data_IF_885560583719
#
_entry.id   IF_885560583719
#
_cell.length_a   1.000
_cell.length_b   1.000
_cell.length_c   1.000
_cell.angle_alpha   90.00
_cell.angle_beta   90.00
_cell.angle_gamma   90.00
#
_symmetry.space_group_name_H-M   'P 1'
#
loop_
_entity.id
_entity.type
_entity.pdbx_description
1 polymer ?
#
# COMPACT_ATOMS: atom_id res chain seq x y z
N UNK A 1 -2.55 14.94 -0.92
CA UNK A 1 -3.43 14.45 0.56
C UNK A 1 -2.82 13.37 0.63
N UNK A 2 -2.95 12.12 -0.52
CA UNK A 2 -2.53 11.01 -0.55
C UNK A 2 -1.38 10.62 0.14
N UNK A 3 -0.29 11.28 -0.38
CA UNK A 3 1.51 10.92 0.24
C UNK A 3 1.24 10.71 1.60
N UNK A 4 0.53 11.99 2.07
CA UNK A 4 0.77 12.46 3.47
C UNK A 4 -0.19 11.61 4.97
N UNK A 5 -1.12 11.63 3.99
CA UNK A 5 -1.72 9.96 4.67
C UNK A 5 -1.14 8.76 4.63
N UNK A 6 -0.72 8.87 3.76
CA UNK A 6 0.47 7.02 3.99
C UNK A 6 1.65 7.48 4.70
N UNK A 7 2.16 8.77 4.67
CA UNK A 7 3.44 9.15 5.50
C UNK A 7 2.74 8.95 7.09
N UNK A 8 1.69 9.77 7.32
CA UNK A 8 0.77 9.51 8.77
C UNK A 8 1.02 7.59 9.56
N UNK A 9 0.21 6.86 8.38
CA UNK A 9 -0.13 5.75 8.78
C UNK A 9 1.32 4.91 8.56
N UNK A 10 1.94 5.13 7.79
CA UNK A 10 3.68 4.38 7.82
C UNK A 10 4.24 4.69 8.97
N UNK A 11 4.58 5.59 9.56
CA UNK A 11 4.74 6.32 10.81
C UNK A 11 3.77 5.51 12.21
N UNK A 12 2.99 5.54 11.83
CA UNK A 12 2.02 5.00 13.16
C UNK A 12 2.30 3.70 13.14
N UNK A 13 1.98 2.64 12.16
CA UNK A 13 2.56 1.42 11.60
C UNK A 13 3.68 1.18 12.48
N UNK A 14 4.94 1.73 12.00
CA UNK A 14 6.25 1.40 12.38
C UNK A 14 6.49 1.53 13.72
N UNK A 15 5.82 2.39 14.81
CA UNK A 15 5.71 2.81 16.03
C UNK A 15 5.44 1.73 16.34
N UNK A 16 3.50 1.11 15.83
CA UNK A 16 3.10 -0.23 16.75
C UNK A 16 4.22 -1.62 16.71
N UNK A 17 5.06 -1.66 15.46
CA UNK A 17 6.26 -2.81 15.46
C UNK A 17 6.82 -2.61 16.28
N UNK A 18 7.63 -1.10 16.95
CA UNK A 18 8.39 -1.40 17.67
C UNK A 18 9.84 -1.24 17.01
N UNK A 19 10.73 -1.27 17.91
CA UNK A 19 12.06 -0.78 18.05
C UNK A 19 12.98 -1.39 16.79
N UNK A 20 13.72 -0.67 15.42
CA UNK A 20 13.86 -1.79 14.44
C UNK A 20 13.84 -1.96 13.49
N UNK A 21 11.85 -1.53 13.72
CA UNK A 21 11.10 -1.52 12.02
C UNK A 21 11.58 -0.88 10.95
N UNK A 22 12.00 0.19 10.99
CA UNK A 22 12.67 0.95 10.11
C UNK A 22 13.82 0.64 9.57
N UNK A 23 14.60 -0.06 9.86
CA UNK A 23 15.48 -0.65 9.17
C UNK A 23 15.45 -1.74 8.57
N UNK A 24 14.02 -2.64 9.21
CA UNK A 24 13.96 -3.99 8.74
C UNK A 24 13.09 -3.32 7.52
N UNK A 25 12.12 -2.76 7.48
CA UNK A 25 11.19 -2.07 6.17
C UNK A 25 12.38 -1.23 5.13
N UNK A 26 13.51 -0.47 5.27
CA UNK A 26 14.49 -0.50 4.48
C UNK A 26 14.94 -1.38 3.50
N UNK A 27 15.95 -2.54 4.59
CA UNK A 27 15.95 -3.82 3.73
C UNK A 27 15.10 -4.78 3.24
N UNK A 28 13.86 -4.68 3.41
CA UNK A 28 12.21 -5.46 2.76
C UNK A 28 12.40 -4.28 1.61
N UNK A 29 12.51 -3.42 1.69
CA UNK A 29 12.12 -2.73 0.25
C UNK A 29 13.46 -2.27 -0.48
N UNK A 30 14.91 -2.91 -0.39
CA UNK A 30 15.88 -2.93 -1.15
C UNK A 30 16.61 -1.41 -1.15
N UNK A 31 16.20 -0.71 0.05
CA UNK A 31 16.49 0.90 -0.14
C UNK A 31 17.47 1.62 0.81
N UNK A 32 17.98 2.32 0.68
CA UNK A 32 19.06 2.69 1.91
C UNK A 32 18.18 3.18 3.33
N UNK A 33 18.31 3.29 4.76
CA UNK A 33 17.72 3.51 5.80
C UNK A 33 17.57 5.42 5.55
N UNK A 34 18.72 6.16 5.09
CA UNK A 34 18.49 7.57 4.47
C UNK A 34 17.36 7.45 3.64
N UNK A 35 17.15 6.80 3.00
CA UNK A 35 15.96 7.19 1.99
C UNK A 35 14.70 6.77 2.20
N UNK A 36 14.18 5.89 3.22
CA UNK A 36 13.30 6.07 3.78
C UNK A 36 13.12 6.79 5.04
N UNK A 37 13.81 7.35 5.92
CA UNK A 37 13.72 8.53 6.57
C UNK A 37 13.28 9.54 5.35
N UNK A 38 14.22 10.16 4.86
CA UNK A 38 13.24 11.24 4.11
C UNK A 38 11.96 10.49 3.14
N UNK A 39 11.47 9.79 3.07
CA UNK A 39 9.96 9.37 2.65
C UNK A 39 9.23 9.57 4.03
N UNK A 40 9.93 9.17 5.36
CA UNK A 40 9.17 9.32 6.25
C UNK A 40 8.53 10.93 7.42
N UNK A 41 9.86 11.50 6.49
CA UNK A 41 9.89 12.89 7.33
C UNK A 41 9.32 13.80 6.07
N UNK A 42 8.63 14.96 7.05
CA UNK A 42 7.99 16.32 5.75
C UNK A 42 8.76 16.56 5.03
N UNK A 43 10.37 16.78 5.35
CA UNK A 43 11.31 18.02 5.28
C UNK A 43 11.63 17.18 4.19
N UNK A 44 11.89 15.91 3.63
CA UNK A 44 12.89 15.22 2.89
C UNK A 44 12.35 14.91 1.22
N UNK A 45 13.73 14.89 0.60
CA UNK A 45 13.20 15.14 -0.48
C UNK A 45 11.83 14.21 -1.53
N UNK A 46 10.97 15.14 -2.52
CA UNK A 46 9.91 15.09 -2.96
C UNK A 46 9.46 13.68 -3.48
N UNK A 47 10.56 12.07 -3.38
CA UNK A 47 10.14 11.15 -4.36
C UNK A 47 8.49 10.31 -3.83
N UNK A 48 8.43 10.25 -4.99
CA UNK A 48 7.06 9.66 -4.72
C UNK A 48 7.27 7.87 -4.69
N UNK A 49 6.49 7.13 -3.80
CA UNK A 49 6.53 5.96 -3.27
C UNK A 49 5.70 5.02 -4.68
N UNK A 50 6.51 4.31 -5.31
CA UNK A 50 5.82 3.38 -6.47
C UNK A 50 5.40 2.20 -6.14
N UNK A 51 4.05 1.95 -7.27
CA UNK A 51 3.03 0.91 -6.50
C UNK A 51 3.79 -0.52 -6.01
N UNK A 52 4.99 -0.75 -6.51
CA UNK A 52 5.47 -1.62 -6.13
C UNK A 52 5.91 -1.67 -4.57
N UNK A 53 7.07 -0.36 -4.42
CA UNK A 53 6.99 -0.43 -2.95
C UNK A 53 5.77 0.05 -2.32
N UNK A 54 4.50 0.33 -2.48
CA UNK A 54 3.32 -0.12 -1.75
C UNK A 54 3.04 -1.32 -1.46
N UNK A 55 3.05 -1.79 -2.47
CA UNK A 55 3.13 -3.32 -2.42
C UNK A 55 3.67 -3.90 -1.32
N UNK A 56 4.89 -3.74 -1.12
CA UNK A 56 5.59 -4.30 -0.14
C UNK A 56 5.52 -3.90 1.04
N UNK A 57 5.77 -2.33 1.46
CA UNK A 57 4.98 -1.64 2.55
C UNK A 57 3.71 -2.46 2.37
N UNK A 58 2.54 -2.68 2.11
CA UNK A 58 1.52 -3.48 2.45
C UNK A 58 1.75 -4.99 3.25
N UNK A 59 2.38 -5.63 2.32
CA UNK A 59 3.06 -6.86 2.78
C UNK A 59 3.82 -6.86 4.14
N UNK A 60 4.66 -6.00 4.03
CA UNK A 60 6.15 -5.51 5.39
C UNK A 60 4.60 -5.59 6.88
N UNK A 61 3.92 -4.36 6.79
CA UNK A 61 2.98 -4.14 8.09
C UNK A 61 2.11 -4.99 7.68
N UNK A 62 1.08 -6.10 7.14
CA UNK A 62 0.17 -6.78 7.05
C UNK A 62 -1.33 -6.23 6.81
N UNK A 63 -1.61 -5.10 6.56
CA UNK A 63 -2.67 -4.00 6.77
C UNK A 63 -2.65 -3.01 5.02
N UNK A 64 -3.26 -2.77 5.04
CA UNK A 64 -3.98 -1.78 4.23
C UNK A 64 -4.17 -0.66 4.25
N UNK A 65 -3.48 0.13 3.94
CA UNK A 65 -3.62 1.20 4.47
C UNK A 65 -5.40 2.19 4.11
N UNK A 66 -5.88 2.36 5.26
CA UNK A 66 -7.27 3.08 5.13
C UNK A 66 -8.20 3.73 4.17
N UNK A 67 -7.14 4.71 3.79
CA UNK A 67 -7.26 5.71 2.80
C UNK A 67 -7.65 5.05 1.29
N UNK A 68 -6.50 4.35 1.12
CA UNK A 68 -6.77 3.26 0.11
C UNK A 68 -7.84 2.81 -0.34
N UNK A 69 -8.53 1.83 0.73
CA UNK A 69 -9.69 1.46 0.88
C UNK A 69 -11.14 2.66 1.07
N UNK A 70 -10.90 3.91 1.07
CA UNK A 70 -12.24 4.63 1.10
C UNK A 70 -12.86 4.96 -0.21
N UNK A 71 -14.32 4.63 -0.39
CA UNK A 71 -15.69 4.32 -0.60
C UNK A 71 -15.02 2.89 -1.64
N UNK A 72 -14.17 2.11 -1.27
CA UNK A 72 -14.02 0.23 -1.62
C UNK A 72 -14.25 -0.66 -0.54
N UNK A 73 -14.39 -0.16 0.63
CA UNK A 73 -14.00 -1.11 1.71
C UNK A 73 -14.95 -2.21 1.88
N UNK A 74 -16.36 -2.17 1.53
CA UNK A 74 -17.05 -2.96 1.23
C UNK A 74 -16.97 -4.15 0.59
N UNK A 75 -16.38 -3.36 -0.86
CA UNK A 75 -16.17 -4.40 -2.02
C UNK A 75 -14.87 -4.91 -1.53
N UNK A 76 -13.85 -4.68 -0.97
CA UNK A 76 -12.66 -5.56 -0.95
C UNK A 76 -12.91 -6.01 -0.10
N UNK A 77 -13.84 -5.95 1.09
CA UNK A 77 -14.12 -7.11 2.00
C UNK A 77 -15.09 -8.20 1.88
N UNK A 78 -16.01 -7.66 0.82
CA UNK A 78 -17.03 -8.53 -0.07
C UNK A 78 -16.07 -9.80 -0.74
N UNK A 79 -15.22 -8.74 -1.51
CA UNK A 79 -14.40 -9.93 -2.24
C UNK A 79 -13.42 -11.22 -2.08
N UNK A 80 -12.85 -10.66 -0.57
CA UNK A 80 -11.67 -11.06 0.04
C UNK A 80 -12.40 -12.45 1.10
N UNK A 81 -14.11 -12.56 1.02
CA UNK A 81 -14.64 -13.10 1.71
C UNK A 81 -15.67 -14.20 0.90
N UNK A 82 -15.70 -13.77 -0.74
CA UNK A 82 -15.92 -14.89 -1.64
C UNK A 82 -15.31 -16.44 -1.72
N UNK A 83 -15.99 -16.88 -2.40
CA UNK A 83 -14.84 -18.16 -3.12
C UNK A 83 -14.23 -17.92 -3.90
N UNK A 84 -13.29 -18.82 -4.38
CA UNK A 84 -12.27 -18.50 -5.62
C UNK A 84 -12.95 -18.24 -6.79
N UNK A 85 -14.20 -18.64 -7.57
CA UNK A 85 -14.55 -18.51 -8.62
C UNK A 85 -15.57 -17.60 -8.51
N UNK A 86 -15.85 -16.51 -7.40
CA UNK A 86 -16.48 -15.83 -7.48
C UNK A 86 -15.22 -14.47 -7.81
N UNK A 87 -14.56 -14.67 -6.76
CA UNK A 87 -13.31 -13.62 -6.99
C UNK A 87 -12.36 -13.57 -8.62
N UNK A 88 -12.68 -15.08 -9.48
CA UNK A 88 -12.13 -14.62 -10.44
C UNK A 88 -12.44 -14.63 -11.53
N UNK A 89 -14.33 -14.53 -11.58
CA UNK A 89 -15.30 -13.97 -12.40
C UNK A 89 -15.44 -12.34 -12.26
N UNK A 90 -14.77 -11.34 -11.18
CA UNK A 90 -14.83 -9.99 -10.58
C UNK A 90 -13.56 -9.68 -11.51
N UNK A 91 -12.54 -10.50 -11.23
CA UNK A 91 -11.25 -9.80 -11.16
C UNK A 91 -11.19 -9.90 -13.16
N UNK A 92 -11.89 -10.87 -14.34
CA UNK A 92 -12.45 -11.20 -15.25
C UNK A 92 -12.87 -9.71 -16.16
N UNK A 93 -13.84 -9.44 -14.77
CA UNK A 93 -15.07 -8.18 -15.28
C UNK A 93 -13.87 -6.92 -15.33
N UNK A 94 -13.38 -6.70 -13.95
CA UNK A 94 -12.35 -5.38 -14.45
C UNK A 94 -11.81 -5.34 -15.11
N UNK A 95 -10.99 -6.86 -15.48
CA UNK A 95 -9.84 -6.52 -16.29
C UNK A 95 -10.42 -6.18 -18.11
N UNK A 96 -11.72 -6.59 -18.14
CA UNK A 96 -12.44 -6.43 -19.38
C UNK A 96 -12.70 -4.78 -19.55
N UNK A 97 -13.39 -4.05 -18.38
CA UNK A 97 -13.13 -2.73 -18.16
C UNK A 97 -12.22 -1.97 -18.55
N UNK A 98 -11.33 -2.26 -18.29
CA UNK A 98 -9.77 -1.97 -18.68
C UNK A 98 -8.98 -1.91 -19.07
N UNK A 99 -9.27 -2.77 -20.16
CA UNK A 99 -9.21 -2.83 -21.94
C UNK A 99 -9.71 -2.33 -22.49
N UNK A 100 -11.34 -1.90 -22.24
CA UNK A 100 -12.07 -1.13 -23.25
C UNK A 100 -11.58 0.53 -23.29
N UNK A 101 -11.08 0.90 -22.13
CA UNK A 101 -11.08 2.01 -21.74
C UNK A 101 -9.70 2.86 -22.69
N UNK A 102 -9.13 1.82 -23.30
CA UNK A 102 -7.42 2.03 -24.24
C UNK A 102 -8.35 2.14 -25.78
N UNK A 103 -9.58 2.77 -25.66
CA UNK A 103 -9.80 3.18 -27.24
C UNK A 103 -10.44 4.20 -27.34
#
# INVERSE_FOLDING_TARGET
MEREQLRLWLNEQLAKKGHGSKKMLAEHLGILPSTLTSILNSSGANRSIKADELIKIINFVGEIPPFLIKGSGQFVSLFYQANPEVQQAVLTILQNFCSLDKK
#
